data_IF_661961804865
#
_entry.id   IF_661961804865
#
_cell.length_a   1.000
_cell.length_b   1.000
_cell.length_c   1.000
_cell.angle_alpha   90.00
_cell.angle_beta   90.00
_cell.angle_gamma   90.00
#
_symmetry.space_group_name_H-M   'P 1'
#
loop_
_entity.id
_entity.type
_entity.pdbx_description
1 polymer ?
#
# COMPACT_ATOMS: atom_id res chain seq x y z
N UNK A 1 -39.62 -16.36 24.23
CA UNK A 1 -38.47 -15.30 24.22
C UNK A 1 -38.80 -14.35 22.90
N UNK A 2 -38.69 -13.48 23.68
CA UNK A 2 -39.74 -12.00 22.72
C UNK A 2 -38.72 -11.70 21.78
N UNK A 3 -38.67 -11.86 20.39
CA UNK A 3 -38.04 -10.70 19.82
C UNK A 3 -38.55 -9.12 19.80
N UNK A 4 -38.00 -8.37 20.52
CA UNK A 4 -37.96 -6.82 20.92
C UNK A 4 -38.29 -6.27 19.52
N UNK A 5 -39.85 -5.83 18.98
CA UNK A 5 -39.33 -5.29 17.47
C UNK A 5 -38.91 -3.84 18.10
N UNK A 6 -37.60 -3.86 16.84
CA UNK A 6 -36.67 -2.43 17.08
C UNK A 6 -37.45 -1.82 15.67
N UNK A 7 -38.18 -0.39 15.65
CA UNK A 7 -38.55 0.17 15.14
C UNK A 7 -37.16 0.17 13.77
N UNK A 8 -37.62 -0.03 12.51
CA UNK A 8 -36.88 0.41 11.44
C UNK A 8 -36.98 1.53 10.62
N UNK A 9 -36.51 2.21 10.42
CA UNK A 9 -36.61 4.35 9.37
C UNK A 9 -37.41 3.19 8.04
N UNK A 10 -38.02 3.94 7.17
CA UNK A 10 -37.96 3.93 5.95
C UNK A 10 -37.28 3.39 4.67
N UNK A 11 -36.15 4.70 5.04
CA UNK A 11 -34.80 4.96 4.31
C UNK A 11 -34.09 3.96 4.95
N UNK A 12 -33.92 3.35 5.76
CA UNK A 12 -33.21 1.70 5.97
C UNK A 12 -32.65 1.20 4.68
N UNK A 13 -31.17 0.76 4.84
CA UNK A 13 -30.81 0.09 3.52
C UNK A 13 -29.70 -0.75 4.29
N UNK A 14 -29.54 -2.08 3.82
CA UNK A 14 -28.95 -3.29 4.36
C UNK A 14 -28.00 -3.47 3.02
N UNK A 15 -26.95 -3.25 3.19
CA UNK A 15 -25.96 -3.34 1.99
C UNK A 15 -25.15 -5.30 2.69
N UNK A 16 -24.65 -6.24 1.99
CA UNK A 16 -24.38 -7.48 2.62
C UNK A 16 -23.14 -7.49 1.13
N UNK A 17 -21.66 -7.18 1.89
CA UNK A 17 -20.91 -7.28 0.62
C UNK A 17 -20.28 -8.73 1.26
N UNK A 18 -20.17 -9.81 -0.30
CA UNK A 18 -19.55 -11.16 0.43
C UNK A 18 -18.45 -11.03 -0.95
N UNK A 19 -17.20 -11.88 -0.59
CA UNK A 19 -16.24 -12.58 -1.30
C UNK A 19 -16.95 -13.48 -2.08
N UNK A 20 -17.28 -13.35 -3.85
CA UNK A 20 -17.70 -14.66 -4.69
C UNK A 20 -17.01 -16.26 -4.13
N UNK A 21 -16.14 -16.23 -4.35
CA UNK A 21 -14.96 -17.40 -3.62
C UNK A 21 -16.11 -18.10 -2.18
N UNK A 22 -16.98 -17.28 -1.10
CA UNK A 22 -17.40 -17.46 -0.16
C UNK A 22 -19.06 -17.37 -0.71
N UNK A 23 -19.49 -17.16 -1.45
CA UNK A 23 -21.14 -17.75 -1.71
C UNK A 23 -21.40 -19.09 -1.89
N UNK A 24 -20.63 -19.93 -2.47
CA UNK A 24 -21.08 -21.16 -2.32
C UNK A 24 -20.82 -21.94 -1.04
N UNK A 25 -20.36 -21.57 0.09
CA UNK A 25 -20.53 -22.15 1.40
C UNK A 25 -21.67 -20.91 2.50
N UNK A 26 -22.13 -19.67 1.64
CA UNK A 26 -23.01 -19.08 2.38
C UNK A 26 -24.35 -19.45 2.26
N UNK A 27 -24.86 -19.43 4.29
CA UNK A 27 -26.36 -19.91 4.06
C UNK A 27 -27.37 -19.40 2.85
N UNK A 28 -28.54 -20.38 2.32
CA UNK A 28 -29.40 -20.15 1.21
C UNK A 28 -30.23 -18.94 1.54
N UNK A 29 -30.42 -19.44 3.47
CA UNK A 29 -31.93 -18.76 3.88
C UNK A 29 -31.30 -17.13 3.50
N UNK A 30 -29.90 -16.73 4.22
CA UNK A 30 -29.58 -15.29 3.76
C UNK A 30 -29.15 -14.72 2.79
N UNK A 31 -29.20 -15.86 1.59
CA UNK A 31 -28.72 -15.60 0.50
C UNK A 31 -29.90 -15.09 -0.51
N UNK A 32 -31.38 -15.61 -0.06
CA UNK A 32 -32.66 -15.61 -0.89
C UNK A 32 -33.14 -14.65 0.11
N UNK A 33 -32.59 -13.80 0.73
CA UNK A 33 -33.17 -12.71 1.29
C UNK A 33 -32.57 -11.45 1.15
N UNK A 34 -31.74 -11.14 0.26
CA UNK A 34 -30.54 -9.90 -0.69
C UNK A 34 -30.87 -10.26 -2.03
N UNK A 35 -30.89 -9.21 -2.66
CA UNK A 35 -30.85 -9.11 -4.43
C UNK A 35 -29.37 -8.84 -4.86
N UNK A 36 -29.27 -9.30 -5.34
CA UNK A 36 -27.44 -10.17 -5.62
C UNK A 36 -26.88 -9.16 -7.26
N UNK A 37 -26.28 -8.21 -6.80
CA UNK A 37 -25.29 -7.99 -7.27
C UNK A 37 -24.13 -7.95 -7.72
N UNK A 38 -23.34 -8.98 -8.49
CA UNK A 38 -21.67 -8.59 -8.93
C UNK A 38 -20.90 -7.80 -9.24
N UNK A 39 -20.08 -7.22 -8.81
CA UNK A 39 -19.52 -5.97 -9.18
C UNK A 39 -17.88 -5.99 -8.81
N UNK A 40 -16.68 -5.56 -10.13
CA UNK A 40 -15.52 -6.34 -9.29
C UNK A 40 -14.87 -4.40 -9.88
N UNK A 41 -13.69 -4.31 -10.04
CA UNK A 41 -13.48 -3.13 -9.85
C UNK A 41 -13.32 -2.40 -11.82
N UNK A 42 -13.20 -3.83 -12.23
CA UNK A 42 -13.15 -3.76 -13.48
C UNK A 42 -14.31 -3.13 -14.18
N UNK A 43 -15.99 -3.54 -13.76
CA UNK A 43 -16.69 -2.99 -13.77
C UNK A 43 -17.36 -1.40 -13.50
N UNK A 44 -16.62 -0.73 -12.73
CA UNK A 44 -16.10 0.18 -12.38
C UNK A 44 -15.59 1.42 -12.99
N UNK A 45 -14.88 0.96 -13.86
CA UNK A 45 -13.83 1.63 -15.23
C UNK A 45 -14.69 2.01 -16.17
N UNK A 46 -14.51 3.75 -16.50
CA UNK A 46 -14.50 4.33 -17.94
C UNK A 46 -13.45 3.93 -18.48
N UNK A 47 -14.27 4.43 -20.05
CA UNK A 47 -13.32 3.86 -20.96
C UNK A 47 -11.53 4.71 -20.74
N UNK A 48 -11.76 5.67 -20.57
CA UNK A 48 -10.64 6.68 -19.78
C UNK A 48 -9.85 5.84 -18.85
N UNK A 49 -10.14 5.18 -18.19
CA UNK A 49 -9.49 4.06 -17.20
C UNK A 49 -8.90 2.59 -17.66
N UNK A 50 -9.93 2.41 -18.64
CA UNK A 50 -9.78 0.95 -19.08
C UNK A 50 -8.35 1.41 -20.09
N UNK A 51 -8.55 2.66 -20.96
CA UNK A 51 -7.32 2.91 -21.87
C UNK A 51 -5.55 3.01 -20.83
N UNK A 52 -6.41 3.85 -19.75
CA UNK A 52 -4.76 4.12 -18.86
C UNK A 52 -3.94 2.65 -18.54
N UNK A 53 -5.24 1.76 -17.80
CA UNK A 53 -4.52 0.36 -17.08
C UNK A 53 -4.26 -0.67 -18.45
N UNK A 54 -4.53 -0.07 -19.50
CA UNK A 54 -4.25 -0.91 -20.73
C UNK A 54 -2.76 -0.86 -21.20
N UNK A 55 -2.20 0.42 -21.14
CA UNK A 55 -0.84 1.08 -21.08
C UNK A 55 0.20 0.91 -19.45
N UNK A 56 -0.47 0.52 -18.88
CA UNK A 56 0.36 0.73 -17.47
C UNK A 56 0.22 -1.21 -17.51
N UNK A 57 -1.13 -1.88 -18.03
CA UNK A 57 -0.57 -3.01 -18.45
C UNK A 57 0.58 -3.82 -18.85
N UNK A 58 0.51 -3.18 -20.13
CA UNK A 58 1.42 -3.41 -21.51
C UNK A 58 2.96 -2.95 -20.34
N UNK A 59 3.27 -1.99 -19.94
CA UNK A 59 4.58 -1.14 -19.26
C UNK A 59 5.01 -2.26 -17.83
N UNK A 60 4.13 -2.61 -16.95
CA UNK A 60 4.54 -3.69 -15.99
C UNK A 60 5.03 -4.70 -16.73
N UNK A 61 4.56 -5.51 -17.57
CA UNK A 61 4.30 -6.80 -18.62
C UNK A 61 6.39 -6.61 -19.43
N UNK A 62 6.43 -5.35 -19.76
CA UNK A 62 7.21 -5.09 -20.36
C UNK A 62 9.02 -4.96 -19.62
N UNK A 63 8.87 -4.43 -18.19
CA UNK A 63 9.35 -4.53 -17.16
C UNK A 63 10.02 -5.51 -16.53
N UNK A 64 9.38 -6.58 -16.73
CA UNK A 64 9.38 -7.85 -16.21
C UNK A 64 10.26 -9.06 -17.34
N UNK A 65 10.06 -8.39 -18.49
CA UNK A 65 10.40 -9.18 -19.57
C UNK A 65 11.91 -9.05 -20.28
N UNK A 66 13.10 -9.74 -19.85
CA UNK A 66 14.09 -9.28 -19.82
C UNK A 66 14.52 -9.48 -21.81
N UNK A 67 14.76 -8.36 -22.01
CA UNK A 67 15.83 -8.74 -23.38
C UNK A 67 17.14 -10.02 -23.73
N UNK A 68 16.30 -11.09 -24.35
CA UNK A 68 17.69 -12.30 -24.42
C UNK A 68 17.98 -13.62 -24.40
N UNK A 69 16.45 -14.16 -23.72
CA UNK A 69 16.52 -15.83 -23.11
C UNK A 69 15.76 -16.81 -24.41
N UNK A 70 16.48 -16.55 -25.22
CA UNK A 70 15.73 -17.69 -26.41
C UNK A 70 16.53 -18.84 -25.89
N UNK A 71 16.13 -19.10 -24.68
CA UNK A 71 17.47 -20.37 -24.23
C UNK A 71 16.52 -21.43 -23.17
N UNK A 72 16.20 -22.57 -23.81
CA UNK A 72 15.12 -23.22 -23.78
C UNK A 72 15.01 -24.43 -22.18
N UNK A 73 15.47 -23.60 -21.43
CA UNK A 73 15.56 -24.05 -19.58
C UNK A 73 15.44 -23.12 -18.73
N UNK A 74 14.67 -22.63 -19.35
CA UNK A 74 14.06 -21.34 -18.62
C UNK A 74 13.16 -22.12 -17.03
N UNK A 75 13.16 -23.44 -15.93
CA UNK A 75 11.93 -24.34 -15.59
C UNK A 75 12.78 -24.07 -14.37
N UNK A 76 13.31 -22.66 -13.71
CA UNK A 76 13.67 -22.29 -12.40
C UNK A 76 13.57 -20.92 -12.26
N UNK A 77 12.40 -20.44 -11.71
CA UNK A 77 11.87 -19.15 -11.01
C UNK A 77 11.65 -17.91 -12.13
N UNK A 78 10.59 -18.02 -13.17
CA UNK A 78 10.47 -16.21 -14.29
C UNK A 78 10.03 -15.35 -13.09
N UNK A 79 11.12 -14.21 -13.54
CA UNK A 79 10.70 -13.75 -12.62
C UNK A 79 9.18 -12.64 -12.77
N UNK A 80 8.35 -12.30 -11.94
CA UNK A 80 7.06 -11.61 -12.64
C UNK A 80 7.26 -10.17 -12.41
N UNK A 81 5.64 -9.65 -12.33
CA UNK A 81 5.18 -8.46 -11.43
C UNK A 81 5.45 -8.52 -9.94
N UNK A 82 4.71 -9.54 -9.65
CA UNK A 82 5.14 -9.84 -7.87
C UNK A 82 6.39 -9.88 -7.09
N UNK A 83 7.20 -9.68 -8.61
CA UNK A 83 8.84 -10.09 -7.85
C UNK A 83 9.34 -8.29 -7.93
N UNK A 84 8.70 -7.79 -8.80
CA UNK A 84 9.23 -6.43 -9.32
C UNK A 84 8.46 -5.57 -8.41
N UNK A 85 7.33 -5.38 -7.90
CA UNK A 85 6.22 -4.37 -7.06
C UNK A 85 5.85 -5.51 -6.42
N UNK A 86 6.29 -5.15 -5.08
CA UNK A 86 5.61 -5.93 -3.47
C UNK A 86 4.54 -5.38 -3.46
N UNK A 87 3.72 -6.88 -3.42
CA UNK A 87 2.16 -6.53 -3.42
C UNK A 87 1.15 -6.47 -4.60
N UNK A 88 1.57 -6.88 -5.60
CA UNK A 88 1.21 -6.38 -6.80
C UNK A 88 -0.08 -7.63 -7.07
N UNK A 89 -1.08 -7.32 -7.36
CA UNK A 89 -2.30 -8.04 -7.80
C UNK A 89 -2.99 -7.91 -8.90
N UNK A 90 -2.79 -8.46 -9.72
CA UNK A 90 -3.21 -8.91 -11.34
C UNK A 90 -4.46 -8.29 -11.41
N UNK A 91 -5.42 -8.28 -10.94
CA UNK A 91 -6.90 -7.92 -11.04
C UNK A 91 -7.40 -6.35 -10.55
N UNK A 92 -6.12 -6.13 -9.51
CA UNK A 92 -7.05 -5.07 -8.63
C UNK A 92 -5.93 -3.86 -8.87
N UNK A 93 -4.60 -4.32 -8.77
CA UNK A 93 -3.49 -3.12 -8.69
C UNK A 93 -3.52 -2.16 -9.81
N UNK A 94 -3.62 -2.01 -10.71
CA UNK A 94 -3.31 -1.13 -11.79
C UNK A 94 -5.03 -0.52 -11.74
N UNK A 95 -5.87 -1.46 -11.48
CA UNK A 95 -7.37 -0.59 -11.53
C UNK A 95 -7.22 0.39 -10.68
N UNK A 96 -7.27 -0.04 -9.59
CA UNK A 96 -7.04 0.66 -7.99
C UNK A 96 -6.35 2.01 -8.04
N UNK A 97 -4.86 1.67 -8.70
CA UNK A 97 -4.20 3.26 -9.18
C UNK A 97 -4.90 4.13 -10.20
N UNK A 98 -4.93 3.66 -10.84
CA UNK A 98 -5.71 5.06 -12.12
C UNK A 98 -7.10 5.31 -11.46
N UNK A 99 -7.67 4.70 -10.52
CA UNK A 99 -8.99 5.47 -10.16
C UNK A 99 -8.43 6.42 -9.24
N UNK A 100 -7.47 6.00 -7.82
CA UNK A 100 -6.50 6.71 -7.23
C UNK A 100 -5.92 8.09 -7.65
N UNK A 101 -5.17 8.19 -8.85
CA UNK A 101 -4.70 8.95 -8.65
C UNK A 101 -5.12 10.02 -9.89
N UNK A 102 -6.25 9.53 -11.20
CA UNK A 102 -7.71 10.13 -11.58
C UNK A 102 -8.44 11.23 -10.52
N UNK A 103 -8.61 10.46 -9.64
CA UNK A 103 -9.03 11.11 -8.37
C UNK A 103 -8.76 12.09 -7.57
N UNK A 104 -7.28 11.79 -7.66
CA UNK A 104 -6.33 12.69 -6.68
C UNK A 104 -5.94 14.16 -7.69
N UNK A 105 -5.98 13.66 -9.29
CA UNK A 105 -5.59 14.84 -9.97
C UNK A 105 -6.82 14.82 -11.03
N UNK A 106 -7.63 15.81 -11.57
CA UNK A 106 -8.70 15.64 -12.13
C UNK A 106 -8.29 16.33 -13.24
N UNK A 107 -7.47 17.59 -13.13
CA UNK A 107 -6.78 18.11 -14.29
C UNK A 107 -5.74 18.38 -14.98
N UNK A 108 -4.97 16.66 -14.76
CA UNK A 108 -3.58 16.18 -15.20
C UNK A 108 -4.55 15.25 -16.27
N UNK A 109 -3.42 15.38 -17.60
CA UNK A 109 -3.48 14.84 -18.82
C UNK A 109 -3.53 13.24 -18.39
N UNK A 110 -3.60 12.91 -19.89
CA UNK A 110 -3.09 10.90 -19.59
C UNK A 110 -1.76 11.06 -19.49
N UNK A 111 -0.78 11.77 -20.16
CA UNK A 111 0.63 11.71 -19.92
C UNK A 111 0.82 12.07 -18.57
N UNK A 112 0.63 12.89 -18.16
CA UNK A 112 0.62 13.26 -16.56
C UNK A 112 0.68 12.14 -15.90
N UNK A 113 -0.47 11.02 -15.58
CA UNK A 113 -1.69 10.46 -15.50
C UNK A 113 -0.86 9.06 -15.39
N UNK A 114 -0.24 9.02 -16.61
CA UNK A 114 0.54 7.66 -16.47
C UNK A 114 2.08 7.68 -15.90
N UNK A 115 2.54 8.62 -16.08
CA UNK A 115 3.48 8.98 -15.49
C UNK A 115 3.15 9.23 -14.09
N UNK A 116 2.54 9.96 -13.39
CA UNK A 116 1.92 9.41 -11.58
C UNK A 116 2.00 8.26 -11.35
N UNK A 117 1.30 7.34 -12.13
CA UNK A 117 0.74 5.66 -12.40
C UNK A 117 2.03 4.73 -12.01
N UNK A 118 3.31 5.11 -13.21
CA UNK A 118 4.60 5.06 -12.82
C UNK A 118 5.03 5.03 -11.64
N UNK A 119 5.30 5.96 -11.15
CA UNK A 119 5.95 6.80 -10.13
C UNK A 119 5.51 5.95 -9.03
N UNK A 120 4.15 5.68 -8.73
CA UNK A 120 4.03 5.13 -7.51
C UNK A 120 3.66 3.84 -7.92
N UNK A 121 3.84 3.19 -8.87
CA UNK A 121 4.32 2.03 -8.91
C UNK A 121 5.69 1.55 -8.65
N UNK A 122 6.80 2.52 -8.66
CA UNK A 122 7.84 2.30 -8.69
C UNK A 122 7.88 2.63 -7.04
N UNK A 123 7.03 3.27 -6.23
CA UNK A 123 7.46 3.52 -4.51
C UNK A 123 7.01 2.51 -4.08
N UNK A 124 6.68 1.28 -4.62
CA UNK A 124 6.44 -0.37 -4.18
C UNK A 124 6.37 -1.23 -4.71
N UNK A 125 8.48 -0.74 -5.87
CA UNK A 125 9.33 -2.00 -6.19
C UNK A 125 10.19 -2.21 -5.26
N UNK A 126 10.58 -3.58 -5.70
CA UNK A 126 11.92 -3.95 -5.08
C UNK A 126 13.26 -3.05 -5.68
N UNK A 127 14.30 -2.74 -5.27
CA UNK A 127 15.92 -2.48 -5.67
C UNK A 127 15.81 -3.57 -6.40
N UNK A 128 16.13 -4.80 -6.08
CA UNK A 128 16.63 -5.81 -7.10
C UNK A 128 15.84 -6.09 -8.35
N UNK A 129 14.30 -5.86 -8.33
CA UNK A 129 13.81 -5.60 -9.40
C UNK A 129 14.27 -4.43 -10.46
N UNK A 130 14.09 -3.39 -9.45
CA UNK A 130 14.44 -2.18 -10.36
C UNK A 130 16.06 -2.52 -11.28
N UNK A 131 16.80 -3.16 -10.71
CA UNK A 131 18.39 -3.53 -11.11
C UNK A 131 17.71 -4.45 -12.50
N UNK A 132 16.93 -5.54 -12.00
CA UNK A 132 16.53 -6.14 -13.12
C UNK A 132 15.90 -5.69 -14.29
N UNK A 133 14.99 -4.30 -14.10
CA UNK A 133 14.80 -4.28 -15.07
C UNK A 133 15.80 -3.19 -16.38
N UNK A 134 16.25 -3.03 -15.92
CA UNK A 134 17.84 -2.37 -16.58
C UNK A 134 18.06 -2.94 -17.89
N UNK A 135 17.38 -4.54 -17.99
CA UNK A 135 17.55 -5.53 -18.99
C UNK A 135 16.35 -5.64 -19.48
N UNK A 136 15.30 -5.03 -19.43
CA UNK A 136 13.80 -5.16 -19.73
C UNK A 136 13.27 -4.67 -21.49
N UNK A 137 12.51 -5.26 -22.02
CA UNK A 137 12.01 -4.53 -22.92
C UNK A 137 11.48 -3.04 -23.17
N UNK A 138 11.53 -2.57 -21.99
CA UNK A 138 11.46 -1.32 -21.90
C UNK A 138 11.80 0.01 -22.60
N UNK A 139 11.96 1.13 -22.95
CA UNK A 139 12.34 1.98 -23.79
C UNK A 139 14.15 2.54 -22.99
N UNK A 140 15.30 1.96 -23.25
CA UNK A 140 16.17 2.90 -22.39
C UNK A 140 16.29 3.68 -21.44
N UNK A 141 15.80 5.31 -22.36
CA UNK A 141 15.59 6.39 -21.92
C UNK A 141 14.56 6.42 -20.54
N UNK A 142 13.24 5.39 -20.91
CA UNK A 142 12.83 5.27 -19.89
C UNK A 142 13.10 4.69 -18.52
N UNK A 143 13.68 3.69 -18.95
CA UNK A 143 14.06 2.40 -17.82
C UNK A 143 15.46 3.31 -16.94
N UNK A 144 15.84 4.06 -17.79
CA UNK A 144 16.95 5.33 -16.50
C UNK A 144 16.53 6.10 -15.99
N UNK A 145 15.54 6.75 -16.80
CA UNK A 145 14.63 7.44 -15.80
C UNK A 145 13.93 7.27 -14.86
N UNK A 146 13.51 5.61 -14.56
CA UNK A 146 13.16 5.15 -13.15
C UNK A 146 13.89 4.58 -12.29
N UNK A 147 15.55 4.26 -12.85
CA UNK A 147 16.14 4.18 -11.76
C UNK A 147 16.88 5.22 -11.33
N UNK A 148 16.71 6.34 -11.70
CA UNK A 148 16.98 7.61 -11.50
C UNK A 148 16.19 8.03 -10.31
N UNK A 149 14.65 8.21 -10.70
CA UNK A 149 13.77 8.52 -9.35
C UNK A 149 13.81 7.43 -8.47
N UNK A 150 14.08 5.81 -8.48
CA UNK A 150 14.06 4.69 -7.56
C UNK A 150 15.57 5.22 -6.27
N UNK A 151 16.60 5.62 -7.47
CA UNK A 151 18.42 5.49 -6.62
C UNK A 151 18.34 6.88 -6.65
N UNK A 152 17.95 7.61 -7.29
CA UNK A 152 18.76 9.05 -7.14
C UNK A 152 17.68 10.19 -6.42
N UNK A 153 16.48 9.74 -6.27
CA UNK A 153 15.41 10.71 -6.18
C UNK A 153 14.88 11.21 -6.91
N UNK A 154 15.22 11.21 -8.01
CA UNK A 154 15.01 12.48 -9.30
C UNK A 154 13.14 12.77 -9.19
N UNK A 155 13.01 14.15 -9.48
CA UNK A 155 11.43 14.12 -9.15
C UNK A 155 11.46 15.20 -10.14
N UNK A 156 10.07 15.47 -10.82
CA UNK A 156 9.26 16.19 -11.47
C UNK A 156 8.08 16.17 -11.30
N UNK A 157 7.32 17.94 -11.72
CA UNK A 157 5.74 17.77 -11.53
C UNK A 157 5.42 16.72 -11.05
N UNK A 158 5.09 15.39 -11.74
CA UNK A 158 4.48 14.56 -12.43
C UNK A 158 4.67 13.10 -11.07
N UNK A 159 6.24 13.67 -10.97
CA UNK A 159 6.91 12.60 -10.02
C UNK A 159 7.33 12.92 -8.66
N UNK A 160 6.68 12.85 -7.74
CA UNK A 160 6.66 13.04 -6.20
C UNK A 160 8.66 12.73 -6.01
N UNK A 161 8.63 12.95 -4.98
CA UNK A 161 10.25 12.15 -4.51
C UNK A 161 9.78 11.08 -3.71
N UNK A 162 10.82 10.38 -4.14
CA UNK A 162 10.89 8.72 -3.76
C UNK A 162 12.34 8.90 -2.82
N UNK A 163 11.86 7.78 -1.68
CA UNK A 163 13.08 7.27 -0.91
C UNK A 163 13.01 6.31 -0.53
N UNK A 164 14.03 5.15 -1.07
CA UNK A 164 14.22 3.39 0.24
C UNK A 164 15.20 3.47 0.05
N UNK A 165 15.81 4.50 1.26
CA UNK A 165 17.35 3.75 1.36
C UNK A 165 16.92 3.29 3.16
N UNK A 166 16.32 3.91 3.38
CA UNK A 166 15.74 3.63 5.42
C UNK A 166 14.54 4.19 5.31
N UNK A 167 14.50 3.91 6.42
CA UNK A 167 13.39 3.99 7.17
C UNK A 167 13.25 6.00 7.71
N UNK A 168 14.38 6.36 8.01
CA UNK A 168 14.84 7.69 8.98
C UNK A 168 14.62 8.44 7.88
N UNK A 169 15.44 8.42 6.62
CA UNK A 169 15.49 8.86 5.81
C UNK A 169 14.33 9.43 4.79
N UNK A 170 13.49 8.76 4.59
CA UNK A 170 12.21 8.12 4.20
C UNK A 170 11.23 9.07 4.82
N UNK A 171 10.86 9.17 6.52
CA UNK A 171 10.61 10.08 7.27
C UNK A 171 10.97 11.32 7.56
N UNK A 172 12.70 11.58 7.36
CA UNK A 172 13.47 12.73 7.09
C UNK A 172 12.40 13.99 6.24
N UNK A 173 12.79 13.09 4.92
CA UNK A 173 11.81 14.06 4.20
C UNK A 173 10.80 14.67 4.30
N UNK A 174 9.80 13.55 4.42
CA UNK A 174 8.31 13.72 4.57
C UNK A 174 8.00 15.12 5.87
N UNK A 175 9.16 15.16 7.15
CA UNK A 175 9.06 15.85 7.86
C UNK A 175 9.23 17.33 7.69
N UNK A 176 10.24 17.73 6.23
CA UNK A 176 10.44 18.70 5.84
C UNK A 176 9.47 19.48 4.67
N UNK A 177 8.53 18.27 4.00
CA UNK A 177 8.16 18.40 2.71
C UNK A 177 6.49 19.09 3.50
N UNK A 178 5.88 20.05 2.76
CA UNK A 178 4.42 20.39 3.37
C UNK A 178 3.18 19.51 2.67
N UNK A 179 3.26 18.42 3.38
CA UNK A 179 2.35 17.38 2.91
C UNK A 179 1.43 16.84 3.51
N UNK A 180 -0.19 16.51 2.93
CA UNK A 180 -1.63 16.24 3.57
C UNK A 180 -0.65 14.59 3.88
N UNK A 181 -0.37 13.86 3.67
CA UNK A 181 -0.15 12.44 3.85
C UNK A 181 -0.28 12.31 5.10
N UNK A 182 -0.83 12.05 5.91
CA UNK A 182 -0.53 11.63 7.09
C UNK A 182 -0.59 9.84 7.44
N UNK A 183 -0.74 9.07 6.09
CA UNK A 183 -1.33 7.70 6.53
C UNK A 183 -0.43 6.90 5.48
N UNK A 184 0.48 6.07 6.03
CA UNK A 184 1.49 5.47 5.36
C UNK A 184 1.23 3.75 5.72
N UNK A 185 1.79 2.74 4.68
CA UNK A 185 1.50 1.26 4.94
C UNK A 185 3.04 1.30 3.85
N UNK A 186 4.18 0.84 4.88
CA UNK A 186 5.72 0.03 4.48
C UNK A 186 5.84 -1.22 4.51
N UNK A 187 6.01 -1.49 3.23
CA UNK A 187 6.49 -2.93 3.20
C UNK A 187 7.92 -3.37 3.56
N UNK A 188 8.25 -4.21 4.13
CA UNK A 188 9.46 -4.20 4.46
C UNK A 188 10.22 -5.58 4.60
N UNK A 189 11.41 -5.74 4.20
CA UNK A 189 11.96 -7.46 4.34
C UNK A 189 12.85 -7.29 5.60
N UNK A 190 12.76 -6.09 6.41
CA UNK A 190 13.79 -6.26 7.77
C UNK A 190 13.09 -7.07 8.83
N UNK A 191 13.78 -7.43 9.86
CA UNK A 191 12.64 -7.90 10.82
C UNK A 191 11.97 -7.60 11.55
N UNK A 192 10.83 -8.01 12.17
CA UNK A 192 9.56 -7.68 12.93
C UNK A 192 10.24 -6.99 14.73
N UNK A 193 11.27 -7.68 14.92
CA UNK A 193 12.26 -6.86 15.62
C UNK A 193 12.92 -5.70 15.61
N UNK A 194 13.34 -5.20 14.43
CA UNK A 194 14.66 -3.66 14.01
C UNK A 194 13.10 -2.79 15.25
N UNK A 195 14.29 -2.06 15.49
CA UNK A 195 13.99 -1.29 16.41
C UNK A 195 13.46 0.06 15.55
N UNK A 196 11.97 0.23 15.79
CA UNK A 196 11.45 1.43 14.54
C UNK A 196 12.06 3.00 15.41
N UNK A 197 11.49 2.70 16.81
CA UNK A 197 11.14 3.83 17.71
C UNK A 197 13.13 4.66 17.57
N UNK A 198 13.81 3.84 17.60
CA UNK A 198 15.22 4.08 17.27
C UNK A 198 15.78 4.89 15.71
N UNK A 199 15.00 4.60 14.95
CA UNK A 199 15.58 4.64 13.55
C UNK A 199 14.42 5.92 13.08
N UNK A 200 12.94 6.50 13.90
CA UNK A 200 12.82 6.95 13.72
C UNK A 200 12.76 8.78 15.12
N UNK A 201 13.76 8.23 15.57
CA UNK A 201 13.94 9.40 16.88
C UNK A 201 14.01 10.86 16.90
N UNK A 202 14.78 10.80 15.76
CA UNK A 202 15.32 12.36 15.13
C UNK A 202 14.48 13.07 14.77
N UNK A 203 13.36 12.09 14.30
CA UNK A 203 12.00 13.16 13.26
C UNK A 203 10.37 13.02 14.16
N UNK A 204 10.55 11.82 15.09
CA UNK A 204 8.81 11.88 15.62
C UNK A 204 9.45 10.84 16.66
N UNK A 205 8.42 11.69 17.81
CA UNK A 205 8.43 10.89 19.10
C UNK A 205 7.47 9.50 18.89
N UNK A 206 7.50 8.07 18.86
CA UNK A 206 6.73 7.21 18.38
C UNK A 206 6.68 6.06 18.73
N UNK A 207 4.75 6.01 19.06
CA UNK A 207 4.19 4.78 19.66
C UNK A 207 4.43 3.87 18.78
N UNK A 208 5.33 2.41 19.18
CA UNK A 208 5.84 1.48 18.12
C UNK A 208 4.74 0.15 18.98
N UNK A 209 3.88 0.16 18.28
CA UNK A 209 3.04 -1.64 18.79
C UNK A 209 3.46 -2.54 17.61
N UNK A 210 3.16 -3.81 17.84
CA UNK A 210 3.41 -5.23 17.28
C UNK A 210 1.96 -5.61 16.94
N UNK A 211 1.31 -6.20 15.94
CA UNK A 211 -0.31 -6.23 15.62
C UNK A 211 -0.28 -7.63 16.79
N UNK A 212 0.22 -8.57 16.42
CA UNK A 212 0.49 -9.92 17.67
C UNK A 212 0.50 -9.72 18.85
N UNK A 213 0.33 -8.70 19.80
CA UNK A 213 0.48 -8.33 21.23
C UNK A 213 -0.72 -8.22 21.17
N UNK A 214 -1.20 -7.95 20.38
CA UNK A 214 -2.80 -8.10 20.87
C UNK A 214 -3.95 -9.26 20.69
N UNK A 215 -4.43 -9.53 21.85
CA UNK A 215 -5.65 -10.72 21.83
C UNK A 215 -6.86 -11.00 21.70
N UNK A 216 -7.41 -9.60 21.47
CA UNK A 216 -8.61 -9.10 21.56
C UNK A 216 -9.08 -7.74 20.71
N UNK A 217 -9.93 -7.24 20.12
CA UNK A 217 -9.90 -5.78 19.60
C UNK A 217 -10.37 -5.06 20.67
N UNK A 218 -10.49 -5.25 21.82
CA UNK A 218 -10.82 -4.31 22.81
C UNK A 218 -9.58 -3.66 23.07
N UNK A 219 -8.05 -4.64 22.58
CA UNK A 219 -6.96 -4.18 23.54
C UNK A 219 -6.38 -3.09 22.80
N UNK A 220 -6.93 -3.55 21.53
CA UNK A 220 -6.49 -3.19 20.01
C UNK A 220 -7.10 -1.40 20.23
N UNK A 221 -8.44 -0.81 20.46
CA UNK A 221 -9.25 -0.26 20.09
C UNK A 221 -8.97 0.71 21.33
N UNK A 222 -8.62 0.19 22.55
CA UNK A 222 -8.36 0.90 24.00
C UNK A 222 -6.58 1.38 23.39
N UNK A 223 -5.63 0.80 22.98
CA UNK A 223 -3.76 1.70 23.08
C UNK A 223 -4.24 2.54 21.80
N UNK A 224 -5.07 2.34 20.64
CA UNK A 224 -5.12 3.17 19.72
C UNK A 224 -5.76 4.25 19.99
N UNK A 225 -6.92 4.48 20.86
CA UNK A 225 -7.47 5.65 21.45
C UNK A 225 -6.34 6.35 22.74
N UNK A 226 -5.76 5.81 23.43
CA UNK A 226 -4.85 6.25 24.31
C UNK A 226 -4.12 7.13 23.22
N UNK A 227 -3.28 6.68 22.34
CA UNK A 227 -2.41 7.47 21.19
C UNK A 227 -2.99 8.95 20.84
N UNK A 228 -4.29 8.19 20.61
CA UNK A 228 -5.36 9.78 19.32
C UNK A 228 -5.45 10.96 20.37
N UNK A 229 -6.00 10.34 21.94
CA UNK A 229 -6.61 11.50 23.32
C UNK A 229 -5.75 11.99 24.17
N UNK A 230 -4.52 10.90 24.50
CA UNK A 230 -3.73 10.88 25.60
C UNK A 230 -1.99 11.05 25.56
N UNK A 231 -1.97 10.65 24.34
CA UNK A 231 -0.39 10.23 24.25
C UNK A 231 -0.21 11.89 23.04
N UNK A 232 1.35 12.69 24.13
CA UNK A 232 2.01 13.57 23.33
C UNK A 232 3.04 13.25 22.02
N UNK A 233 2.53 11.61 21.58
CA UNK A 233 3.66 10.79 20.54
C UNK A 233 2.98 11.10 19.05
N UNK A 234 3.37 11.53 18.00
CA UNK A 234 3.32 12.66 16.92
C UNK A 234 3.09 11.26 15.63
N UNK A 235 3.72 10.36 16.15
CA UNK A 235 3.32 9.03 15.19
C UNK A 235 3.04 7.57 15.88
N UNK A 236 2.15 6.79 15.54
CA UNK A 236 1.86 6.18 15.68
C UNK A 236 2.28 4.80 14.29
N UNK A 237 2.84 4.02 14.89
CA UNK A 237 3.17 2.88 14.21
C UNK A 237 2.93 1.13 14.44
N UNK A 238 2.29 0.74 13.63
CA UNK A 238 1.97 -0.72 14.00
C UNK A 238 2.69 -1.37 12.99
N UNK A 239 3.31 -2.66 13.87
CA UNK A 239 4.11 -4.07 12.97
C UNK A 239 3.12 -4.74 12.91
N UNK A 240 3.25 -5.68 11.56
CA UNK A 240 2.46 -6.87 11.42
C UNK A 240 3.92 -7.47 10.63
N UNK A 241 3.55 -9.17 11.07
CA UNK A 241 4.68 -10.06 10.18
C UNK A 241 3.44 -10.68 9.68
N UNK A 242 3.31 -10.29 8.35
CA UNK A 242 2.30 -11.12 7.14
C UNK A 242 2.28 -12.82 7.02
N UNK A 243 3.39 -13.14 7.81
CA UNK A 243 3.06 -15.01 7.99
C UNK A 243 2.68 -15.18 9.36
N UNK A 244 2.48 -14.37 10.31
CA UNK A 244 1.92 -14.81 11.61
C UNK A 244 0.26 -14.11 11.76
N UNK A 245 0.19 -12.65 11.14
CA UNK A 245 -0.80 -12.30 11.50
C UNK A 245 -2.14 -12.37 9.92
N UNK A 246 -3.02 -12.79 10.65
CA UNK A 246 -4.08 -13.07 9.69
C UNK A 246 -4.48 -11.63 8.74
N UNK A 247 -4.84 -11.28 7.77
CA UNK A 247 -4.42 -10.35 6.56
C UNK A 247 -6.26 -9.66 7.17
N UNK A 248 -7.72 -10.35 7.92
CA UNK A 248 -8.28 -9.66 8.15
C UNK A 248 -8.05 -8.97 9.59
N UNK A 249 -7.05 -9.29 10.53
CA UNK A 249 -6.94 -8.45 11.85
C UNK A 249 -5.86 -7.28 11.23
N UNK A 250 -5.24 -7.55 10.10
CA UNK A 250 -4.50 -6.36 9.72
C UNK A 250 -5.48 -4.94 9.13
N UNK A 251 -6.10 -5.57 8.17
CA UNK A 251 -7.42 -4.59 7.99
C UNK A 251 -8.29 -4.39 8.70
N UNK A 252 -8.69 -5.07 9.96
CA UNK A 252 -9.33 -4.40 11.01
C UNK A 252 -8.30 -3.05 11.77
N UNK A 253 -7.23 -3.65 12.33
CA UNK A 253 -5.99 -2.30 12.62
C UNK A 253 -6.70 -1.23 11.81
N UNK A 254 -6.21 -1.42 10.07
CA UNK A 254 -6.46 -0.52 9.64
C UNK A 254 -8.27 0.95 9.82
N UNK A 255 -8.93 -0.06 9.92
CA UNK A 255 -10.17 0.51 10.39
C UNK A 255 -10.19 1.51 11.18
N UNK A 256 -9.93 0.51 12.55
CA UNK A 256 -9.99 1.05 14.02
C UNK A 256 -9.06 2.39 14.10
N UNK A 257 -8.16 2.08 13.33
CA UNK A 257 -7.39 3.73 13.38
C UNK A 257 -8.01 4.74 12.56
N UNK A 258 -8.34 4.39 11.42
CA UNK A 258 -8.84 5.72 10.89
C UNK A 258 -10.33 6.09 11.45
N UNK A 259 -11.02 5.63 12.21
CA UNK A 259 -12.18 5.39 12.89
C UNK A 259 -11.72 6.66 13.63
N UNK A 260 -10.89 6.36 14.75
CA UNK A 260 -10.46 7.06 15.27
C UNK A 260 -9.43 8.64 15.03
N UNK A 261 -8.60 8.26 13.68
CA UNK A 261 -8.12 9.51 13.32
C UNK A 261 -9.34 10.20 13.09
N UNK A 262 -10.46 10.00 12.24
CA UNK A 262 -11.29 10.89 12.16
C UNK A 262 -12.04 11.63 13.05
N UNK A 263 -12.29 10.72 14.05
CA UNK A 263 -12.61 11.69 15.50
C UNK A 263 -11.78 12.54 16.12
N UNK A 264 -10.43 12.11 15.98
CA UNK A 264 -9.15 13.38 16.51
C UNK A 264 -9.45 14.89 15.46
N UNK A 265 -9.18 14.43 14.61
CA UNK A 265 -9.81 15.40 13.25
C UNK A 265 -10.44 16.40 13.55
N UNK A 266 -12.07 15.60 13.41
CA UNK A 266 -13.19 16.19 13.89
C UNK A 266 -12.62 17.20 15.24
N UNK A 267 -12.43 16.99 16.07
CA UNK A 267 -11.94 17.98 17.38
C UNK A 267 -10.72 18.55 17.21
N UNK A 268 -9.99 18.22 16.81
CA UNK A 268 -8.67 19.17 16.77
C UNK A 268 -7.79 19.40 15.14
N UNK A 269 -8.58 20.08 14.18
CA UNK A 269 -8.47 20.49 12.74
C UNK A 269 -6.88 21.02 12.72
N UNK A 270 -6.02 21.79 13.49
CA UNK A 270 -5.02 22.27 13.36
C UNK A 270 -3.99 21.16 13.86
N UNK A 271 -4.17 20.07 14.62
CA UNK A 271 -2.96 18.78 15.03
C UNK A 271 -2.94 17.86 13.98
N UNK A 272 -1.45 17.81 13.64
CA UNK A 272 -1.06 16.64 12.53
C UNK A 272 -0.54 15.57 13.78
N UNK A 273 -1.07 14.26 13.53
CA UNK A 273 -0.58 13.21 14.14
C UNK A 273 -0.45 12.11 12.86
N UNK A 274 0.64 11.97 12.72
CA UNK A 274 1.25 10.51 11.69
C UNK A 274 0.78 9.02 11.97
N UNK A 275 0.08 8.26 11.26
CA UNK A 275 0.08 6.46 11.24
C UNK A 275 1.19 6.10 10.45
N UNK A 276 1.74 4.88 10.25
CA UNK A 276 2.65 3.65 9.68
C UNK A 276 1.82 2.60 10.71
N UNK A 277 1.44 1.76 8.89
CA UNK A 277 1.41 0.19 9.26
C UNK A 277 2.49 -0.18 8.65
N UNK A 278 3.60 -0.89 9.23
CA UNK A 278 5.03 -1.70 8.95
C UNK A 278 4.43 -3.02 8.19
N UNK A 279 4.84 -3.43 7.05
CA UNK A 279 4.21 -4.68 6.88
C UNK A 279 5.52 -5.67 6.51
N UNK A 280 6.20 -6.34 7.28
CA UNK A 280 7.01 -7.16 7.69
C UNK A 280 6.86 -8.70 6.12
N UNK A 281 7.62 -8.71 5.06
CA UNK A 281 7.60 -9.63 4.48
C UNK A 281 8.64 -10.40 4.72
N UNK A 282 8.70 -11.70 3.72
CA UNK A 282 9.43 -12.74 3.56
C UNK A 282 9.32 -13.01 1.89
N UNK A 283 10.75 -12.71 1.26
CA UNK A 283 10.58 -13.12 -0.07
C UNK A 283 10.27 -14.14 -0.95
N UNK A 284 10.39 -15.10 -0.28
CA UNK A 284 10.04 -16.71 -0.39
C UNK A 284 8.39 -16.85 -0.62
N UNK A 285 7.82 -15.91 0.07
CA UNK A 285 6.20 -16.11 0.30
C UNK A 285 5.41 -15.20 -1.05
N UNK A 286 4.87 -15.92 -1.82
CA UNK A 286 3.47 -15.26 -2.58
C UNK A 286 2.72 -14.62 -1.69
N UNK A 287 3.18 -13.07 -1.09
CA UNK A 287 2.15 -12.06 -0.61
C UNK A 287 1.67 -11.45 -1.60
N UNK A 288 0.20 -11.16 -1.50
CA UNK A 288 -0.82 -10.63 -1.67
C UNK A 288 -1.09 -9.36 -1.00
N UNK A 289 -0.82 -8.28 -1.13
CA UNK A 289 -1.58 -6.93 -0.65
C UNK A 289 -2.54 -7.24 0.28
N UNK A 290 -2.77 -6.79 1.08
CA UNK A 290 -3.54 -6.11 1.88
C UNK A 290 -4.27 -5.25 1.71
N UNK A 291 -3.98 -4.70 0.75
CA UNK A 291 -4.12 -3.34 0.25
C UNK A 291 -4.34 -2.76 -0.59
N UNK A 292 -5.27 -2.30 -1.56
CA UNK A 292 -5.30 -1.62 -3.03
C UNK A 292 -4.82 0.18 -2.81
N UNK A 293 -4.62 0.62 -4.10
CA UNK A 293 -4.23 1.92 -3.97
C UNK A 293 -5.47 3.15 -3.49
N UNK A 294 -6.41 2.43 -3.53
CA UNK A 294 -7.78 3.30 -3.37
C UNK A 294 -7.91 3.04 -1.71
N UNK A 295 -7.22 2.78 -1.26
CA UNK A 295 -7.03 2.48 0.32
C UNK A 295 -6.96 3.83 1.52
N UNK A 296 -6.76 4.93 0.33
CA UNK A 296 -6.62 6.02 1.23
C UNK A 296 -4.72 6.21 1.71
N UNK A 297 -4.18 5.26 1.79
CA UNK A 297 -2.66 5.32 2.30
C UNK A 297 -2.10 5.67 1.33
N UNK A 298 -0.52 6.24 1.75
CA UNK A 298 0.64 6.37 1.18
C UNK A 298 1.50 5.00 1.22
N UNK A 299 1.44 4.14 0.07
CA UNK A 299 2.18 2.19 -0.18
C UNK A 299 3.46 3.11 -0.50
N UNK A 300 4.60 2.10 0.20
CA UNK A 300 5.65 2.13 -0.36
C UNK A 300 6.62 0.83 0.24
N UNK A 301 7.18 0.97 -0.96
CA UNK A 301 8.62 -0.34 -0.48
C UNK A 301 10.20 0.40 0.49
N UNK A 302 10.26 -0.32 1.51
CA UNK A 302 11.78 -0.03 2.21
C UNK A 302 12.14 -1.17 2.83
N UNK A 303 13.19 -1.75 1.86
CA UNK A 303 13.51 -2.98 2.09
C UNK A 303 14.31 -3.08 3.72
N UNK A 304 15.06 -2.21 3.71
CA UNK A 304 15.84 -2.18 4.91
C UNK A 304 15.42 -1.19 5.83
N UNK A 305 14.68 -1.08 7.05
CA UNK A 305 14.19 0.15 8.09
C UNK A 305 15.64 0.76 8.66
N UNK A 306 16.40 0.01 8.77
CA UNK A 306 17.85 0.67 9.37
C UNK A 306 18.90 1.67 8.18
N UNK A 307 19.05 2.53 8.80
CA UNK A 307 20.55 3.33 7.86
C UNK A 307 21.45 1.91 7.25
N UNK A 308 22.01 2.18 6.05
CA UNK A 308 22.77 0.99 5.54
C UNK A 308 24.12 1.64 5.85
N UNK A 309 25.00 1.26 5.73
CA UNK A 309 26.66 1.77 6.46
C UNK A 309 27.11 2.31 4.33
N UNK A 310 26.16 1.70 3.30
CA UNK A 310 26.78 2.38 1.90
C UNK A 310 25.31 2.86 1.35
N UNK A 311 24.49 3.76 0.92
CA UNK A 311 23.04 4.39 -0.24
C UNK A 311 23.10 3.46 -0.98
N UNK A 312 21.87 3.16 -1.35
CA UNK A 312 21.28 2.20 -2.71
C UNK A 312 22.04 2.81 -3.78
N UNK A 313 22.30 4.73 -3.86
CA UNK A 313 22.39 4.91 -4.58
C UNK A 313 24.19 4.94 -5.10
N UNK A 314 24.72 4.22 -4.19
CA UNK A 314 26.38 3.79 -4.10
C UNK A 314 26.39 2.42 -4.91
N UNK A 315 25.08 1.51 -5.06
CA UNK A 315 25.41 0.18 -5.17
C UNK A 315 25.37 -0.13 -6.78
N UNK A 316 25.24 1.27 -7.21
CA UNK A 316 25.37 0.96 -8.78
C UNK A 316 26.23 1.55 -10.16
N UNK A 317 27.25 2.09 -9.20
CA UNK A 317 28.70 2.03 -9.30
C UNK A 317 30.09 1.04 -9.68
#
# INVERSE_FOLDING_TARGET
>A
YANPMLYVHKNFRCILVLDEKKLATADPPLLNRFEKQRITIDDTLTENHQKIVKILRTWTQQMVSSVGTGNINAARTSFTQKDLFIGFDENETLQSLVIDIMTKFPDDNEEAIVKRCKAALIDIASSDGIIRATKSNVDPGEINLWNNVYFRNVTDEHIPRQNHDCLSTFFGHLAFEDTEITRFIINTFSNINTDVSECLKDFFKCQVDKLSTFKTEAQLQNRIKRFWEESDELMLVLQCDVTTVNDGCIKLAKFIIEQFQNEFLRKNPNKTKYVCIILHIQRDQNYMSSFNFMCGWKQVTIETLTPQEKHLSTILN
#
